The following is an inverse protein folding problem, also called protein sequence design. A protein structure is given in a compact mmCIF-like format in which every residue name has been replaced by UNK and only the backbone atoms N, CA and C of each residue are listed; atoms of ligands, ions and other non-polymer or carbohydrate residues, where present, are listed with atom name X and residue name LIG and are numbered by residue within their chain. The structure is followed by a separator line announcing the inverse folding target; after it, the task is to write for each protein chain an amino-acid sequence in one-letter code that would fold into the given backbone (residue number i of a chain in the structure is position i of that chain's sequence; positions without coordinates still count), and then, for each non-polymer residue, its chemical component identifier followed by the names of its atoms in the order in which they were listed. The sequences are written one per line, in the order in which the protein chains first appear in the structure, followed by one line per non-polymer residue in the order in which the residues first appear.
data_IF_335562541910
#
_entry.id   IF_335562541910
#
_cell.length_a   1.000
_cell.length_b   1.000
_cell.length_c   1.000
_cell.angle_alpha   90.00
_cell.angle_beta   90.00
_cell.angle_gamma   90.00
#
_symmetry.space_group_name_H-M   'P 1'
#
loop_
_entity.id
_entity.type
_entity.pdbx_description
1 polymer ?
#
# COMPACT_ATOMS: atom_id res chain seq x y z
N UNK A 1 -38.89 -5.23 12.78
CA UNK A 1 -38.22 -3.50 13.18
C UNK A 1 -36.71 -4.17 13.23
N UNK A 2 -36.26 -4.32 11.55
CA UNK A 2 -35.04 -5.16 11.61
C UNK A 2 -33.90 -4.63 10.48
N UNK A 3 -34.75 -3.75 10.14
CA UNK A 3 -34.04 -3.21 8.89
C UNK A 3 -33.40 -1.95 9.11
N UNK A 4 -34.13 -1.53 10.66
CA UNK A 4 -33.46 0.11 10.64
C UNK A 4 -31.90 0.33 11.61
N UNK A 5 -31.89 -0.51 12.20
CA UNK A 5 -30.31 -0.28 13.03
C UNK A 5 -29.19 -0.23 11.86
N UNK A 6 -29.39 -0.61 10.61
CA UNK A 6 -28.14 -0.82 9.68
C UNK A 6 -27.80 1.11 9.31
N UNK A 7 -28.38 2.15 10.18
CA UNK A 7 -28.07 2.96 9.45
C UNK A 7 -27.29 4.28 9.86
N UNK A 8 -26.51 3.84 10.94
CA UNK A 8 -25.61 4.26 12.18
C UNK A 8 -24.25 3.38 11.75
N UNK A 9 -24.36 2.29 10.81
CA UNK A 9 -22.75 1.94 10.42
C UNK A 9 -22.11 2.77 9.22
N UNK A 10 -22.42 3.70 8.48
CA UNK A 10 -21.63 4.15 7.41
C UNK A 10 -20.74 4.77 7.69
N UNK A 11 -20.67 5.66 8.81
CA UNK A 11 -19.27 6.83 9.24
C UNK A 11 -18.50 5.56 9.95
N UNK A 12 -19.35 4.61 10.81
CA UNK A 12 -17.97 4.00 11.67
C UNK A 12 -17.07 2.70 10.37
N UNK A 13 -17.62 2.19 9.28
CA UNK A 13 -16.87 1.60 8.61
C UNK A 13 -16.29 2.24 7.86
N UNK A 14 -16.43 3.83 7.35
CA UNK A 14 -15.64 4.43 7.03
C UNK A 14 -14.76 5.00 7.79
N UNK A 15 -14.42 5.22 8.81
CA UNK A 15 -13.58 4.92 9.71
C UNK A 15 -12.52 4.00 10.14
N UNK A 16 -13.35 3.00 10.15
CA UNK A 16 -12.12 1.86 10.14
C UNK A 16 -11.33 1.42 8.83
N UNK A 17 -12.46 1.48 7.55
CA UNK A 17 -11.45 1.43 6.42
C UNK A 17 -10.55 2.24 6.25
N UNK A 18 -10.93 3.82 6.78
CA UNK A 18 -9.73 4.69 6.36
C UNK A 18 -8.56 4.45 7.32
N UNK A 19 -8.46 4.49 8.47
CA UNK A 19 -7.91 3.81 9.64
C UNK A 19 -6.81 2.72 8.70
N UNK A 20 -7.81 1.65 8.62
CA UNK A 20 -6.64 0.55 8.22
C UNK A 20 -5.66 1.26 6.84
N UNK A 21 -6.67 1.63 6.02
CA UNK A 21 -5.78 2.40 4.64
C UNK A 21 -4.70 3.16 5.25
N UNK A 22 -4.71 4.18 6.28
CA UNK A 22 -3.63 4.70 6.42
C UNK A 22 -2.63 4.14 6.81
N UNK A 23 -2.92 3.07 8.04
CA UNK A 23 -1.92 2.25 8.13
C UNK A 23 -1.05 1.55 7.36
N UNK A 24 -2.06 1.04 6.41
CA UNK A 24 -1.17 0.18 5.20
C UNK A 24 -0.41 1.29 4.37
N UNK A 25 -0.85 2.52 3.77
CA UNK A 25 0.25 3.69 3.26
C UNK A 25 1.42 3.86 4.51
N UNK A 26 1.24 3.88 5.69
CA UNK A 26 2.67 3.90 6.47
C UNK A 26 3.43 3.02 6.45
N UNK A 27 3.25 1.75 6.28
CA UNK A 27 3.43 0.42 6.42
C UNK A 27 4.57 0.27 5.28
N UNK A 28 3.56 0.45 4.06
CA UNK A 28 4.01 0.91 2.65
C UNK A 28 5.00 1.53 1.93
N UNK A 29 4.97 2.51 3.10
CA UNK A 29 5.80 3.55 3.00
C UNK A 29 7.23 3.25 3.12
N UNK A 30 7.40 2.56 4.81
CA UNK A 30 8.06 2.38 5.42
C UNK A 30 8.91 1.44 4.74
N UNK A 31 8.77 0.35 4.45
CA UNK A 31 9.24 -1.08 3.59
C UNK A 31 9.42 -0.37 2.26
N UNK A 32 8.97 0.26 1.69
CA UNK A 32 9.25 0.68 0.25
C UNK A 32 10.95 1.63 0.30
N UNK A 33 10.50 2.46 1.13
CA UNK A 33 11.43 3.00 1.58
C UNK A 33 12.97 2.24 2.33
N UNK A 34 12.54 1.47 3.08
CA UNK A 34 13.41 0.65 3.29
C UNK A 34 14.55 -0.08 2.30
N UNK A 35 13.66 -0.66 1.20
CA UNK A 35 14.12 -1.22 0.39
C UNK A 35 14.87 -0.67 -0.84
N UNK A 36 14.76 0.89 -1.21
CA UNK A 36 15.36 1.79 -1.92
C UNK A 36 16.89 1.78 -0.66
N UNK A 37 16.36 2.26 0.47
CA UNK A 37 18.04 2.06 1.64
C UNK A 37 18.44 1.30 1.20
N UNK A 38 18.15 -0.04 1.29
CA UNK A 38 18.86 -1.32 1.27
C UNK A 38 19.90 -1.41 0.28
N UNK A 39 19.30 -0.90 -0.99
CA UNK A 39 19.96 -1.18 -2.37
C UNK A 39 20.83 0.16 -2.74
N UNK A 40 21.01 1.28 -1.44
CA UNK A 40 21.65 2.20 -1.67
C UNK A 40 23.12 1.63 -1.07
N UNK A 41 22.77 1.10 0.29
CA UNK A 41 23.58 0.86 1.59
C UNK A 41 24.46 -0.55 1.27
N UNK A 42 23.92 -1.14 0.47
CA UNK A 42 24.38 -2.50 -0.26
C UNK A 42 24.91 -2.82 -1.68
N UNK A 43 25.11 -1.94 -2.11
CA UNK A 43 26.42 -1.99 -3.01
C UNK A 43 26.96 -3.34 -4.05
N UNK A 44 27.27 -3.83 -3.09
CA UNK A 44 28.44 -4.94 -3.37
C UNK A 44 27.64 -6.19 -3.54
N UNK A 45 26.78 -6.08 -3.51
CA UNK A 45 25.39 -7.61 -4.63
C UNK A 45 24.74 -7.14 -5.26
N UNK A 46 25.40 -5.96 -6.19
CA UNK A 46 24.50 -5.69 -6.97
C UNK A 46 24.01 -6.45 -8.35
N UNK A 47 23.12 -7.24 -8.18
CA UNK A 47 22.58 -7.77 -9.72
C UNK A 47 21.69 -6.54 -10.22
N UNK A 48 21.60 -6.70 -11.68
CA UNK A 48 20.44 -6.19 -12.39
C UNK A 48 19.02 -6.43 -11.90
N UNK A 49 18.40 -7.09 -11.02
CA UNK A 49 18.01 -7.41 -9.99
C UNK A 49 17.58 -6.66 -9.08
N UNK A 50 18.55 -5.90 -8.80
CA UNK A 50 18.20 -5.20 -7.56
C UNK A 50 17.89 -4.00 -7.95
N UNK A 51 17.96 -3.09 -8.92
CA UNK A 51 18.02 -2.03 -9.84
C UNK A 51 16.45 -2.15 -10.59
N UNK A 52 15.83 -2.85 -10.76
CA UNK A 52 14.49 -3.60 -10.96
C UNK A 52 13.67 -3.67 -9.88
N UNK A 53 14.21 -4.22 -8.58
CA UNK A 53 13.11 -4.08 -6.96
C UNK A 53 13.18 -2.32 -6.60
N UNK A 54 14.69 -2.09 -6.61
CA UNK A 54 14.10 -0.56 -5.89
C UNK A 54 13.43 0.35 -7.21
N UNK A 55 13.84 0.30 -8.75
CA UNK A 55 12.56 1.26 -9.66
C UNK A 55 11.11 0.35 -9.49
N UNK A 56 11.11 -0.54 -8.86
CA UNK A 56 9.24 -0.88 -8.54
C UNK A 56 9.18 -0.16 -7.28
N UNK A 57 9.92 -0.41 -5.90
CA UNK A 57 9.14 0.27 -4.75
C UNK A 57 9.48 1.69 -5.32
N UNK A 58 10.04 2.52 -6.09
CA UNK A 58 9.49 3.80 -6.18
C UNK A 58 8.59 4.26 -6.79
N UNK A 59 8.21 3.36 -7.77
CA UNK A 59 6.93 3.41 -8.57
C UNK A 59 5.58 3.33 -7.30
N UNK A 60 5.96 2.05 -6.76
CA UNK A 60 5.02 2.08 -5.58
C UNK A 60 5.29 2.99 -4.36
N UNK A 61 5.49 3.73 -4.22
CA UNK A 61 5.86 4.77 -3.64
C UNK A 61 5.19 6.13 -3.87
N UNK A 62 5.06 6.33 -5.29
CA UNK A 62 4.44 7.05 -6.29
C UNK A 62 3.19 7.01 -5.88
N UNK A 63 3.06 6.04 -6.00
CA UNK A 63 1.27 5.29 -6.39
C UNK A 63 0.57 5.21 -4.92
N UNK A 64 1.33 5.45 -3.77
CA UNK A 64 0.91 4.95 -2.58
C UNK A 64 0.44 6.84 -2.22
N UNK A 65 1.71 7.49 -2.68
CA UNK A 65 1.27 8.87 -2.04
C UNK A 65 0.66 9.53 -2.84
N UNK A 66 0.18 9.63 -4.09
CA UNK A 66 -0.34 10.27 -4.55
C UNK A 66 -1.91 9.37 -5.18
N UNK A 67 -1.90 7.87 -4.91
CA UNK A 67 -3.14 7.32 -5.47
C UNK A 67 -4.15 7.26 -4.19
N UNK A 68 -3.38 6.72 -2.94
CA UNK A 68 -4.24 6.55 -1.49
C UNK A 68 -5.00 8.21 -1.30
N UNK A 69 -4.18 9.23 -1.10
CA UNK A 69 -5.09 10.59 -0.71
C UNK A 69 -6.16 11.22 -1.79
N UNK A 70 -5.62 10.95 -2.98
CA UNK A 70 -6.51 11.02 -4.00
C UNK A 70 -8.07 10.17 -3.66
N UNK A 71 -7.88 8.83 -3.28
CA UNK A 71 -8.62 7.85 -2.85
C UNK A 71 -9.78 8.07 -1.83
N UNK A 72 -8.78 8.70 -0.95
CA UNK A 72 -9.45 9.28 0.35
C UNK A 72 -10.36 10.22 0.26
N UNK A 73 -9.86 11.39 -0.36
CA UNK A 73 -10.23 12.84 -0.55
C UNK A 73 -11.91 12.17 -1.64
N UNK A 74 -11.75 11.15 -2.57
CA UNK A 74 -13.08 10.88 -3.45
C UNK A 74 -14.08 10.09 -2.65
N UNK A 75 -13.52 9.66 -1.63
CA UNK A 75 -14.48 8.70 -0.90
C UNK A 75 -15.01 9.71 0.47
N UNK A 76 -14.50 10.73 0.58
CA UNK A 76 -15.44 11.69 1.59
C UNK A 76 -15.95 12.90 0.85
N UNK A 77 -15.54 12.94 -0.05
CA UNK A 77 -16.25 13.95 -1.47
C UNK A 77 -17.44 13.53 -1.84
N UNK A 78 -17.69 11.97 -2.27
CA UNK A 78 -18.58 11.72 -3.40
C UNK A 78 -19.47 10.90 -2.76
N UNK A 79 -19.03 9.97 -1.95
CA UNK A 79 -19.75 9.28 -0.72
C UNK A 79 -20.93 7.65 -0.84
N UNK A 80 -21.03 8.00 -2.48
CA UNK A 80 -22.04 6.95 -3.15
C UNK A 80 -21.90 6.73 -4.46
N UNK A 81 -20.88 7.39 -5.53
CA UNK A 81 -21.23 7.35 -6.74
C UNK A 81 -20.21 6.60 -7.70
N UNK A 82 -19.13 6.25 -7.09
CA UNK A 82 -18.22 5.28 -7.93
C UNK A 82 -17.84 4.02 -6.83
N UNK A 83 -18.54 3.51 -6.13
CA UNK A 83 -18.63 2.05 -5.81
C UNK A 83 -17.61 0.97 -6.72
N UNK A 84 -18.21 1.12 -8.20
CA UNK A 84 -16.81 0.38 -9.00
C UNK A 84 -15.32 0.84 -9.01
N UNK A 85 -14.91 2.25 -8.67
CA UNK A 85 -14.14 2.29 -8.76
C UNK A 85 -13.07 2.23 -7.23
N UNK A 86 -14.18 1.37 -6.23
CA UNK A 86 -14.00 1.41 -4.74
C UNK A 86 -13.49 -0.12 -5.17
N UNK A 87 -13.35 -1.02 -5.73
CA UNK A 87 -12.67 -2.17 -5.90
C UNK A 87 -11.47 -2.31 -6.71
N UNK A 88 -11.03 -1.83 -7.60
CA UNK A 88 -9.77 -1.29 -7.95
C UNK A 88 -8.65 -0.91 -6.95
N UNK A 89 -8.55 -0.04 -5.92
CA UNK A 89 -7.82 0.46 -4.89
C UNK A 89 -7.80 -1.11 -4.38
N UNK A 90 -8.62 -1.33 -3.79
CA UNK A 90 -8.61 -2.69 -2.77
C UNK A 90 -7.91 -3.88 -3.46
N UNK A 91 -7.90 -4.11 -5.01
CA UNK A 91 -7.24 -5.23 -5.44
C UNK A 91 -5.62 -4.69 -5.68
N UNK A 92 -5.77 -3.57 -6.01
CA UNK A 92 -4.11 -2.27 -5.81
C UNK A 92 -3.41 -2.66 -4.67
N UNK A 93 -4.51 -2.30 -3.08
CA UNK A 93 -3.64 -2.84 -2.02
C UNK A 93 -3.86 -4.30 -1.86
N UNK A 94 -4.23 -4.95 -1.95
CA UNK A 94 -3.75 -6.61 -1.97
C UNK A 94 -2.87 -6.79 -2.43
N UNK A 95 -2.61 -6.52 -4.05
CA UNK A 95 -1.28 -6.52 -4.58
C UNK A 95 0.09 -5.95 -3.79
N UNK A 96 -0.04 -4.76 -3.32
CA UNK A 96 0.84 -3.22 -3.09
C UNK A 96 1.02 -4.34 -1.77
N UNK A 97 0.24 -5.38 -0.63
CA UNK A 97 0.78 -5.76 0.49
C UNK A 97 1.67 -7.28 0.01
N UNK A 98 0.99 -7.77 -0.96
CA UNK A 98 1.77 -9.36 -1.46
C UNK A 98 3.14 -8.86 -1.84
N UNK A 99 3.63 -7.45 -2.75
CA UNK A 99 4.48 -7.03 -2.92
C UNK A 99 5.34 -6.37 -2.15
N UNK A 100 4.77 -5.85 -1.24
CA UNK A 100 5.80 -5.82 0.14
C UNK A 100 6.35 -6.84 0.82
N UNK A 101 5.27 -7.89 0.85
CA UNK A 101 5.84 -9.52 1.45
C UNK A 101 7.07 -9.84 0.82
N UNK A 102 7.01 -10.07 -0.79
CA UNK A 102 7.84 -10.41 -1.32
C UNK A 102 8.96 -9.88 -1.61
N UNK A 103 9.30 -8.35 -1.05
CA UNK A 103 10.42 -7.51 -0.81
C UNK A 103 11.14 -7.65 0.09
N UNK A 104 10.52 -7.58 1.80
CA UNK A 104 10.58 -8.02 2.72
C UNK A 104 11.98 -9.40 2.46
N UNK A 105 11.20 -10.56 1.52
CA UNK A 105 11.51 -12.18 1.58
C UNK A 105 12.77 -11.67 1.09
N UNK A 106 12.68 -11.01 0.19
CA UNK A 106 13.86 -11.07 -1.15
C UNK A 106 15.09 -10.54 -0.01
N UNK A 107 14.62 -9.38 0.99
CA UNK A 107 15.58 -8.28 1.89
C UNK A 107 16.71 -9.88 2.63
N UNK A 108 15.66 -9.90 3.43
CA UNK A 108 15.69 -11.42 4.26
C UNK A 108 16.67 -12.03 3.37
N UNK A 109 16.13 -12.54 2.29
CA UNK A 109 16.85 -13.89 1.63
C UNK A 109 18.71 -12.94 1.58
N UNK A 110 19.06 -11.50 1.11
CA UNK A 110 20.05 -11.23 0.71
C UNK A 110 21.23 -11.01 1.97
N UNK A 111 20.35 -10.83 2.83
CA UNK A 111 20.82 -10.10 4.22
C UNK A 111 21.41 -11.41 4.98
N UNK A 112 20.40 -12.59 4.58
CA UNK A 112 21.08 -13.90 4.87
C UNK A 112 22.11 -14.59 4.96
N UNK A 113 22.26 -14.46 3.29
CA UNK A 113 23.18 -14.70 2.28
C UNK A 113 25.16 -13.85 2.36
N UNK A 114 24.85 -13.17 3.62
CA UNK A 114 26.20 -12.50 3.75
C UNK A 114 26.66 -13.35 5.26
#
# INVERSE_FOLDING_TARGET
MEELETTRHPTLLLITYSAFYSAAFLLGLLGNTFAVLSVILHPQLRSSTDYLISSLATADLLIILFCLPTTLLNNLLTGYYYKFFFYLPGIQLILLYLNHIKLSLTYSNKFLKI
#
